data_IF_641636326354
#
_entry.id   IF_641636326354
#
_cell.length_a   1.000
_cell.length_b   1.000
_cell.length_c   1.000
_cell.angle_alpha   90.00
_cell.angle_beta   90.00
_cell.angle_gamma   90.00
#
_symmetry.space_group_name_H-M   'P 1'
#
loop_
_entity.id
_entity.type
_entity.pdbx_description
1 polymer ?
#
# COMPACT_ATOMS: atom_id res chain seq x y z
N UNK A 1 -63.51 -15.79 -59.19
CA UNK A 1 -64.77 -16.46 -58.37
C UNK A 1 -63.66 -17.21 -57.29
N UNK A 2 -63.06 -16.78 -56.80
CA UNK A 2 -64.16 -17.08 -54.99
C UNK A 2 -63.88 -18.55 -54.56
N UNK A 3 -63.57 -19.32 -53.37
CA UNK A 3 -64.28 -18.57 -52.09
C UNK A 3 -63.15 -19.43 -51.08
N UNK A 4 -62.16 -19.23 -50.20
CA UNK A 4 -61.54 -20.32 -49.48
C UNK A 4 -61.64 -19.47 -47.94
N UNK A 5 -62.65 -20.01 -47.51
CA UNK A 5 -62.28 -20.43 -45.71
C UNK A 5 -61.73 -20.95 -45.01
N UNK A 6 -61.74 -19.81 -44.10
CA UNK A 6 -60.66 -20.53 -42.91
C UNK A 6 -61.38 -19.28 -41.76
N UNK A 7 -62.21 -20.25 -40.88
CA UNK A 7 -61.93 -19.84 -39.16
C UNK A 7 -60.92 -20.21 -39.12
N UNK A 8 -60.58 -20.24 -37.33
CA UNK A 8 -60.82 -19.89 -36.32
C UNK A 8 -59.61 -18.89 -35.68
N UNK A 9 -60.36 -17.90 -34.54
CA UNK A 9 -59.60 -17.35 -33.65
C UNK A 9 -58.20 -17.96 -33.18
N UNK A 10 -57.56 -17.13 -32.15
CA UNK A 10 -56.72 -17.01 -30.82
C UNK A 10 -56.51 -15.92 -31.02
N UNK A 11 -56.16 -14.99 -29.81
CA UNK A 11 -55.58 -13.79 -29.23
C UNK A 11 -55.09 -14.84 -28.40
N UNK A 12 -53.63 -13.59 -28.08
CA UNK A 12 -53.08 -13.83 -27.03
C UNK A 12 -51.55 -12.49 -26.99
N UNK A 13 -51.57 -11.83 -25.90
CA UNK A 13 -50.12 -10.59 -25.62
C UNK A 13 -49.56 -11.11 -24.75
N UNK A 14 -48.28 -10.77 -24.34
CA UNK A 14 -47.86 -9.88 -23.32
C UNK A 14 -46.07 -10.28 -23.32
N UNK A 15 -45.35 -9.27 -23.33
CA UNK A 15 -44.30 -8.74 -22.23
C UNK A 15 -43.10 -9.83 -21.86
N UNK A 16 -42.03 -8.83 -21.48
CA UNK A 16 -40.53 -9.39 -21.02
C UNK A 16 -40.35 -9.87 -19.50
N UNK A 17 -39.46 -10.38 -18.99
CA UNK A 17 -38.82 -10.28 -17.74
C UNK A 17 -38.21 -11.74 -17.26
N UNK A 18 -37.18 -11.83 -18.51
CA UNK A 18 -35.64 -12.54 -18.13
C UNK A 18 -34.61 -11.60 -17.28
N UNK A 19 -34.50 -10.64 -17.26
CA UNK A 19 -32.91 -10.19 -17.01
C UNK A 19 -32.34 -9.60 -15.89
N UNK A 20 -33.39 -9.16 -14.47
CA UNK A 20 -33.05 -8.94 -13.67
C UNK A 20 -32.86 -10.04 -12.48
N UNK A 21 -32.99 -11.60 -13.13
CA UNK A 21 -32.86 -12.69 -11.57
C UNK A 21 -31.35 -13.18 -11.84
N UNK A 22 -30.32 -13.04 -12.90
CA UNK A 22 -28.84 -13.43 -13.22
C UNK A 22 -28.00 -12.09 -12.54
N UNK A 23 -28.55 -11.01 -12.21
CA UNK A 23 -27.87 -10.12 -11.85
C UNK A 23 -27.38 -9.90 -10.05
N UNK A 24 -28.48 -10.80 -9.63
CA UNK A 24 -28.25 -10.87 -8.15
C UNK A 24 -27.79 -11.68 -7.74
N UNK A 25 -27.97 -12.87 -8.35
CA UNK A 25 -26.96 -14.19 -8.19
C UNK A 25 -25.74 -14.54 -8.31
N UNK A 26 -24.96 -13.16 -9.28
CA UNK A 26 -23.76 -13.65 -9.44
C UNK A 26 -23.24 -12.16 -8.35
N UNK A 27 -24.09 -11.30 -7.95
CA UNK A 27 -23.67 -10.19 -6.83
C UNK A 27 -23.53 -11.03 -5.08
N UNK A 28 -24.44 -12.40 -5.41
CA UNK A 28 -24.59 -13.05 -3.91
C UNK A 28 -23.18 -13.94 -3.88
N UNK A 29 -23.01 -14.84 -4.90
CA UNK A 29 -22.06 -15.34 -5.22
C UNK A 29 -20.44 -14.42 -5.28
N UNK A 30 -20.46 -13.28 -5.68
CA UNK A 30 -18.94 -12.64 -5.28
C UNK A 30 -19.13 -11.93 -4.14
N UNK A 31 -20.06 -11.54 -3.17
CA UNK A 31 -19.83 -11.42 -2.01
C UNK A 31 -19.97 -12.68 -0.67
N UNK A 32 -19.92 -13.78 -1.20
CA UNK A 32 -20.24 -14.89 -0.88
C UNK A 32 -18.26 -15.34 -0.78
N UNK A 33 -18.06 -15.37 -1.92
CA UNK A 33 -16.27 -15.77 -2.44
C UNK A 33 -15.61 -14.72 -1.50
N UNK A 34 -15.95 -13.42 -1.36
CA UNK A 34 -15.18 -12.32 -0.74
C UNK A 34 -15.28 -12.67 0.63
N UNK A 35 -16.08 -13.05 1.40
CA UNK A 35 -16.49 -13.34 2.46
C UNK A 35 -15.56 -14.87 3.17
N UNK A 36 -15.06 -15.46 2.44
CA UNK A 36 -14.75 -16.63 2.64
C UNK A 36 -13.17 -16.63 2.53
N UNK A 37 -13.12 -15.89 1.51
CA UNK A 37 -11.37 -15.42 1.87
C UNK A 37 -10.89 -14.59 2.72
N UNK A 38 -11.81 -13.86 3.86
CA UNK A 38 -11.79 -13.14 5.05
C UNK A 38 -11.29 -14.28 6.09
N UNK A 39 -12.26 -15.33 5.92
CA UNK A 39 -12.18 -16.13 7.23
C UNK A 39 -11.79 -18.12 7.30
N UNK A 40 -10.75 -17.61 6.28
CA UNK A 40 -9.92 -19.25 6.08
C UNK A 40 -8.47 -18.52 6.10
N UNK A 41 -7.55 -18.73 7.55
CA UNK A 41 -6.36 -19.17 7.66
C UNK A 41 -5.87 -18.63 8.93
N UNK A 42 -5.24 -19.22 9.26
CA UNK A 42 -3.52 -18.88 10.69
C UNK A 42 -3.88 -17.57 10.87
N UNK A 43 -3.66 -16.79 12.15
CA UNK A 43 -3.79 -15.20 12.33
C UNK A 43 -2.58 -14.92 11.87
N UNK A 44 -2.91 -14.21 10.47
CA UNK A 44 -1.19 -13.56 9.51
C UNK A 44 -1.10 -12.51 10.60
N UNK A 45 0.34 -12.30 10.83
CA UNK A 45 0.51 -11.02 11.49
C UNK A 45 0.36 -9.93 10.66
N UNK A 46 0.13 -8.87 11.35
CA UNK A 46 -0.74 -7.71 10.81
C UNK A 46 0.38 -7.04 10.07
N UNK A 47 1.86 -7.64 10.34
CA UNK A 47 3.08 -6.64 9.34
C UNK A 47 3.27 -7.41 8.03
N UNK A 48 2.85 -8.29 7.82
CA UNK A 48 2.82 -9.23 6.85
C UNK A 48 1.98 -8.54 5.84
N UNK A 49 0.97 -7.96 6.25
CA UNK A 49 -0.58 -7.41 5.52
C UNK A 49 -0.31 -5.92 4.96
N UNK A 50 1.17 -5.40 5.66
CA UNK A 50 1.53 -4.05 5.09
C UNK A 50 2.41 -4.30 3.74
N UNK A 51 1.70 -3.07 2.50
CA UNK A 51 2.95 -3.31 1.14
C UNK A 51 3.67 -2.39 1.45
N UNK A 52 5.13 -3.08 2.08
CA UNK A 52 5.83 -2.20 2.14
C UNK A 52 7.01 -2.46 1.25
N UNK A 53 7.71 -1.39 0.18
CA UNK A 53 8.39 -1.45 -0.87
C UNK A 53 9.74 -0.80 -0.55
N UNK A 54 10.73 -1.55 -1.42
CA UNK A 54 11.81 -0.41 -1.77
C UNK A 54 11.45 0.55 -3.02
N UNK A 55 11.41 2.00 -2.26
CA UNK A 55 11.22 3.04 -3.95
C UNK A 55 12.88 3.63 -3.90
N UNK A 56 12.44 4.02 -5.56
CA UNK A 56 14.15 5.18 -5.74
C UNK A 56 13.51 6.23 -5.86
N UNK A 57 13.86 6.97 -4.84
CA UNK A 57 13.59 8.61 -5.28
C UNK A 57 14.11 9.19 -6.73
N UNK A 58 13.66 9.78 -7.27
CA UNK A 58 13.69 10.05 -8.60
C UNK A 58 14.02 11.55 -8.66
N UNK A 59 13.10 12.31 -7.97
CA UNK A 59 12.91 14.10 -7.14
C UNK A 59 12.06 14.05 -6.43
N UNK A 60 12.89 15.23 -5.77
CA UNK A 60 12.26 16.02 -4.07
C UNK A 60 12.32 17.37 -4.48
N UNK A 61 11.40 17.76 -4.95
CA UNK A 61 10.91 19.13 -4.56
C UNK A 61 10.45 19.83 -3.32
N UNK A 62 10.19 21.13 -3.03
CA UNK A 62 9.60 21.79 -1.85
C UNK A 62 8.14 22.42 -2.73
N UNK A 63 7.33 21.87 -1.81
CA UNK A 63 5.81 22.05 -1.75
C UNK A 63 5.20 23.46 -1.90
N UNK A 64 5.09 23.71 -3.04
CA UNK A 64 4.63 25.53 -3.79
C UNK A 64 3.76 26.08 -1.65
N UNK A 65 2.67 25.21 -1.74
CA UNK A 65 1.90 25.91 -0.45
C UNK A 65 2.41 25.35 0.74
N UNK A 66 3.10 24.43 0.99
CA UNK A 66 3.69 23.87 2.25
C UNK A 66 4.96 24.10 2.72
N UNK A 67 5.77 24.67 3.51
CA UNK A 67 6.95 25.06 3.39
C UNK A 67 7.63 24.05 4.34
N UNK A 68 7.10 22.97 5.10
CA UNK A 68 7.53 21.79 5.46
C UNK A 68 6.95 20.34 5.23
N UNK A 69 6.74 20.56 3.60
CA UNK A 69 6.53 19.51 2.75
C UNK A 69 7.45 19.01 1.48
N UNK A 70 8.03 18.17 1.36
CA UNK A 70 8.54 17.93 -0.16
C UNK A 70 7.33 16.90 -0.87
N UNK A 71 7.69 17.40 -2.32
CA UNK A 71 6.63 16.23 -2.93
C UNK A 71 7.90 15.20 -4.14
N UNK A 72 8.09 14.29 -3.81
CA UNK A 72 8.56 13.23 -4.31
C UNK A 72 8.17 12.55 -5.44
N UNK A 73 8.81 12.08 -6.84
CA UNK A 73 8.30 11.12 -7.45
C UNK A 73 9.30 10.00 -7.29
N UNK A 74 8.38 8.94 -6.67
CA UNK A 74 9.07 7.58 -6.36
C UNK A 74 8.87 6.59 -7.16
N UNK A 75 9.99 5.91 -7.43
CA UNK A 75 9.41 4.70 -8.32
C UNK A 75 9.66 3.52 -7.39
N UNK A 76 8.20 2.99 -7.70
CA UNK A 76 8.07 1.65 -6.96
C UNK A 76 7.80 0.19 -7.63
N UNK A 77 8.48 -0.11 -8.66
CA UNK A 77 8.50 -0.85 -9.63
C UNK A 77 7.14 -0.95 -10.65
N UNK A 78 6.36 -0.25 -10.48
CA UNK A 78 5.07 0.34 -11.19
C UNK A 78 5.28 1.04 -12.40
N UNK A 79 4.28 1.08 -13.21
CA UNK A 79 4.77 1.51 -14.45
C UNK A 79 4.92 3.30 -14.45
N UNK A 80 4.29 3.52 -13.97
CA UNK A 80 4.25 5.30 -13.57
C UNK A 80 5.39 5.49 -12.18
N UNK A 81 6.02 6.69 -11.90
CA UNK A 81 6.62 6.21 -10.61
C UNK A 81 5.26 6.86 -10.01
N UNK A 82 5.07 6.91 -8.38
CA UNK A 82 4.15 7.94 -7.64
C UNK A 82 4.61 8.84 -6.82
N UNK A 83 3.84 9.93 -7.29
CA UNK A 83 3.91 10.70 -6.14
C UNK A 83 3.58 10.64 -4.71
N UNK A 84 4.77 11.11 -4.09
CA UNK A 84 4.69 10.93 -2.19
C UNK A 84 4.99 12.53 -2.37
N UNK A 85 4.17 13.00 -0.80
CA UNK A 85 4.62 14.03 -0.30
C UNK A 85 5.18 13.64 1.51
N UNK A 86 6.02 14.25 1.49
CA UNK A 86 7.00 14.11 2.92
C UNK A 86 7.11 15.22 3.91
N UNK A 87 7.09 14.89 5.26
CA UNK A 87 7.43 15.93 6.36
C UNK A 87 9.14 16.38 6.34
N UNK A 88 9.81 15.94 5.54
CA UNK A 88 11.45 15.80 5.90
C UNK A 88 11.92 17.35 5.79
N UNK A 89 11.66 18.40 4.77
CA UNK A 89 12.13 19.77 4.99
C UNK A 89 12.94 20.30 6.29
N UNK A 90 12.07 19.67 7.62
CA UNK A 90 12.77 20.53 8.87
C UNK A 90 13.98 19.51 9.08
N UNK A 91 14.58 18.26 8.43
CA UNK A 91 15.19 17.43 8.54
C UNK A 91 16.44 17.36 7.87
N UNK A 92 16.38 17.25 6.67
CA UNK A 92 17.48 16.87 5.58
C UNK A 92 16.49 17.89 4.42
N UNK A 93 17.84 17.70 3.47
CA UNK A 93 17.76 18.98 2.48
C UNK A 93 17.29 17.85 1.01
N UNK A 94 16.59 18.64 0.06
CA UNK A 94 16.18 17.57 -1.38
C UNK A 94 17.11 16.81 -1.65
N UNK A 95 18.49 17.59 -2.04
CA UNK A 95 19.51 16.66 -2.60
C UNK A 95 20.22 15.45 -2.01
N UNK A 96 20.01 15.19 -0.49
CA UNK A 96 20.00 14.11 0.59
C UNK A 96 18.93 12.99 0.26
N UNK A 97 18.00 13.73 -0.39
CA UNK A 97 16.47 12.25 -0.42
C UNK A 97 16.86 11.65 -1.67
N UNK A 98 17.06 12.97 -2.73
CA UNK A 98 17.20 12.28 -3.88
C UNK A 98 18.22 11.10 -4.32
N UNK A 99 17.92 10.48 -5.04
CA UNK A 99 18.31 9.15 -5.52
C UNK A 99 18.72 8.07 -4.50
N UNK A 100 17.63 8.28 -3.25
CA UNK A 100 18.22 7.39 -2.32
C UNK A 100 17.41 6.41 -2.65
N UNK A 101 17.74 4.92 -2.16
CA UNK A 101 16.75 3.80 -2.00
C UNK A 101 15.84 3.94 -1.05
N UNK A 102 14.61 4.62 -0.76
CA UNK A 102 13.95 4.63 0.83
C UNK A 102 12.54 3.26 0.69
N UNK A 103 12.06 3.13 1.58
CA UNK A 103 11.22 2.30 2.15
C UNK A 103 9.94 3.21 2.37
N UNK A 104 9.19 2.28 0.78
CA UNK A 104 7.34 3.11 0.82
C UNK A 104 6.24 1.86 1.77
N UNK A 105 5.58 2.72 2.23
CA UNK A 105 4.68 2.22 2.48
C UNK A 105 3.27 2.40 1.37
N UNK A 106 2.99 1.44 0.57
CA UNK A 106 2.69 1.35 -0.94
C UNK A 106 0.90 1.57 -0.98
N UNK A 107 0.55 0.65 0.10
CA UNK A 107 -1.10 -0.02 0.34
C UNK A 107 -2.09 1.13 0.92
N UNK A 108 -1.47 2.34 1.83
CA UNK A 108 -2.15 3.43 2.06
C UNK A 108 -3.53 4.08 1.37
N UNK A 109 -4.24 4.16 1.65
CA UNK A 109 -5.20 5.38 0.87
C UNK A 109 -4.66 6.38 0.79
N UNK A 110 -4.88 7.00 -0.56
CA UNK A 110 -4.26 7.86 -1.15
C UNK A 110 -4.64 9.31 -0.16
N UNK A 111 -3.89 9.95 0.19
CA UNK A 111 -4.19 11.16 1.01
C UNK A 111 -4.03 12.78 0.50
N UNK A 112 -4.32 13.79 0.49
CA UNK A 112 -4.36 15.14 0.13
C UNK A 112 -3.53 15.84 1.27
N UNK A 113 -2.56 16.30 0.97
CA UNK A 113 -1.26 16.93 1.99
C UNK A 113 -1.19 18.21 1.08
N UNK A 114 -2.13 19.34 1.51
CA UNK A 114 -1.85 21.01 1.38
C UNK A 114 -1.97 20.90 -0.46
N UNK A 115 -3.65 20.02 -0.76
CA UNK A 115 -4.01 20.37 -2.44
C UNK A 115 -3.02 19.44 -2.69
N UNK A 116 -1.87 18.58 -2.58
CA UNK A 116 -1.35 17.37 -3.53
C UNK A 116 -1.35 15.77 -2.91
N UNK A 117 -2.05 15.38 -3.89
CA UNK A 117 -2.30 13.86 -3.49
C UNK A 117 -1.08 13.01 -3.20
N UNK A 118 -0.77 12.45 -2.29
CA UNK A 118 0.28 11.45 -1.99
C UNK A 118 -0.24 10.19 -2.10
N UNK A 119 0.23 9.25 -2.58
CA UNK A 119 0.19 7.84 -2.92
C UNK A 119 0.81 6.93 -2.18
N UNK A 120 1.39 7.09 -0.89
CA UNK A 120 2.09 6.39 -0.18
C UNK A 120 2.85 7.25 1.02
N UNK A 121 3.64 6.59 1.68
CA UNK A 121 4.39 7.44 2.64
C UNK A 121 5.76 6.64 2.77
N UNK A 122 6.60 7.27 3.08
CA UNK A 122 7.98 6.74 3.16
C UNK A 122 8.12 6.58 4.73
N UNK A 123 8.71 5.97 4.72
CA UNK A 123 9.24 5.45 6.60
C UNK A 123 10.44 5.70 6.51
N UNK A 124 10.62 6.35 7.73
CA UNK A 124 11.94 7.23 8.41
C UNK A 124 11.81 6.77 10.15
N UNK A 125 13.18 6.55 10.67
CA UNK A 125 12.91 6.55 11.94
C UNK A 125 13.39 8.00 12.78
N UNK A 126 12.84 7.87 13.58
CA UNK A 126 12.44 8.98 13.96
C UNK A 126 12.56 8.85 15.68
N UNK A 127 13.53 10.00 16.39
CA UNK A 127 13.94 9.73 17.60
C UNK A 127 12.84 10.16 18.93
N UNK A 128 12.66 9.72 19.73
CA UNK A 128 10.98 10.06 20.78
C UNK A 128 10.71 11.43 20.72
N UNK A 129 11.94 12.54 20.98
CA UNK A 129 11.25 13.81 20.77
C UNK A 129 10.81 14.14 19.42
N UNK A 130 11.05 13.47 18.67
CA UNK A 130 10.60 14.01 16.99
C UNK A 130 11.31 15.07 16.47
N UNK A 131 12.82 15.04 17.15
CA UNK A 131 13.59 16.48 16.85
C UNK A 131 14.28 16.04 15.37
N UNK A 132 14.88 14.55 15.68
CA UNK A 132 15.55 13.76 14.28
C UNK A 132 14.80 12.94 13.32
N UNK A 133 14.99 13.30 12.51
CA UNK A 133 14.01 12.39 11.46
C UNK A 133 15.15 11.36 10.41
N UNK A 134 16.09 10.21 10.40
CA UNK A 134 16.28 9.59 9.21
C UNK A 134 15.97 8.86 8.44
N UNK A 135 16.29 8.91 7.20
CA UNK A 135 16.02 7.82 6.10
C UNK A 135 15.78 6.55 6.20
N UNK A 136 14.87 5.64 6.02
CA UNK A 136 15.57 4.50 5.90
C UNK A 136 15.84 3.79 4.89
N UNK A 137 16.89 3.71 4.63
CA UNK A 137 17.56 2.76 3.49
C UNK A 137 18.40 1.36 3.35
N UNK A 138 17.40 1.21 2.01
CA UNK A 138 17.99 -0.25 1.83
C UNK A 138 19.20 -0.31 1.31
N UNK A 139 19.68 -1.24 1.59
CA UNK A 139 21.41 -1.64 0.39
C UNK A 139 21.17 -1.01 -0.88
N UNK A 140 22.87 -0.95 -1.61
CA UNK A 140 22.53 -1.05 -2.85
C UNK A 140 22.43 -2.14 -3.16
N UNK A 141 21.28 -2.86 -4.39
CA UNK A 141 21.15 -3.95 -4.98
C UNK A 141 19.85 -4.57 -5.07
N UNK A 142 19.22 -3.72 -3.82
CA UNK A 142 17.80 -4.20 -4.09
C UNK A 142 17.16 -3.54 -5.06
N UNK A 143 16.07 -4.03 -5.81
CA UNK A 143 15.67 -3.53 -6.91
C UNK A 143 14.38 -2.81 -6.58
N UNK A 144 13.81 -1.31 -7.24
CA UNK A 144 12.43 -0.58 -6.80
C UNK A 144 11.50 -1.39 -7.39
N UNK A 145 10.81 -1.27 -6.10
CA UNK A 145 9.11 -2.25 -6.07
C UNK A 145 9.43 -3.94 -5.39
N UNK A 146 10.69 -3.72 -4.95
CA UNK A 146 10.84 -5.05 -4.29
C UNK A 146 9.81 -4.86 -3.04
N UNK A 147 9.55 -6.00 -2.57
CA UNK A 147 8.89 -6.24 -1.39
C UNK A 147 9.92 -6.88 -0.61
N UNK A 148 9.48 -5.66 0.65
CA UNK A 148 10.28 -5.90 2.08
C UNK A 148 9.80 -7.03 3.26
N UNK A 149 10.79 -8.16 3.41
CA UNK A 149 9.55 -8.91 4.16
C UNK A 149 10.21 -8.88 5.55
N UNK A 150 9.89 -9.59 6.76
CA UNK A 150 10.19 -9.04 7.87
C UNK A 150 10.63 -10.62 8.66
N UNK A 151 11.91 -10.49 9.06
CA UNK A 151 12.58 -11.58 9.46
C UNK A 151 13.09 -12.62 8.63
N UNK A 152 13.25 -13.54 8.23
CA UNK A 152 14.21 -14.10 7.17
C UNK A 152 13.84 -14.28 5.39
N UNK A 153 14.69 -13.76 4.55
CA UNK A 153 14.18 -13.26 3.29
C UNK A 153 13.65 -14.48 2.40
N UNK A 154 14.43 -15.63 2.77
CA UNK A 154 13.48 -17.00 2.47
C UNK A 154 11.81 -17.20 2.38
N UNK A 155 11.93 -16.49 3.77
CA UNK A 155 10.18 -16.93 4.35
C UNK A 155 9.68 -16.45 3.25
N UNK A 156 8.15 -17.51 3.17
CA UNK A 156 6.70 -16.90 2.84
C UNK A 156 6.27 -15.89 3.09
N UNK A 157 5.54 -14.56 2.88
CA UNK A 157 5.10 -13.73 3.13
C UNK A 157 3.60 -13.34 2.77
N UNK A 158 2.44 -13.28 3.18
CA UNK A 158 1.15 -13.03 2.97
C UNK A 158 0.77 -12.12 2.16
N UNK A 159 -0.38 -11.96 0.79
CA UNK A 159 -0.24 -10.95 -0.06
C UNK A 159 -0.71 -9.92 1.39
N UNK A 160 -0.84 -8.56 0.63
CA UNK A 160 -0.77 -7.54 0.91
C UNK A 160 -2.66 -7.26 1.13
N UNK A 161 -2.74 -6.53 1.99
CA UNK A 161 -3.93 -5.57 2.31
C UNK A 161 -4.24 -4.81 0.86
N UNK A 162 -4.88 -5.03 0.33
CA UNK A 162 -5.79 -3.71 -0.44
C UNK A 162 -6.30 -2.44 0.51
N UNK A 163 -6.19 -1.69 -0.32
CA UNK A 163 -6.46 0.18 0.69
C UNK A 163 -7.32 0.05 1.42
N UNK A 164 -8.71 -0.13 0.86
CA UNK A 164 -9.85 -0.36 2.08
C UNK A 164 -9.94 -1.25 3.03
N UNK A 165 -8.97 -2.20 2.89
CA UNK A 165 -8.71 -2.83 4.14
C UNK A 165 -7.82 -2.78 5.11
N UNK A 166 -7.37 -1.82 4.49
CA UNK A 166 -6.10 -1.12 4.65
C UNK A 166 -6.44 -0.15 6.24
N UNK A 167 -7.65 0.25 5.86
CA UNK A 167 -8.48 1.37 6.47
C UNK A 167 -9.61 0.78 7.12
N UNK A 168 -9.82 -0.37 6.82
CA UNK A 168 -11.28 -0.87 7.64
C UNK A 168 -11.09 -1.67 8.82
N UNK A 169 -9.78 -2.31 8.66
CA UNK A 169 -8.73 -3.36 9.77
C UNK A 169 -8.03 -2.57 10.61
N UNK A 170 -7.58 -1.22 10.58
CA UNK A 170 -6.59 -0.28 10.44
C UNK A 170 -5.23 -1.36 11.07
N UNK A 171 -5.26 -1.68 9.88
CA UNK A 171 -3.92 -2.19 9.59
C UNK A 171 -2.61 -1.78 9.68
N UNK A 172 -2.53 -0.67 9.80
CA UNK A 172 -1.42 0.11 10.01
C UNK A 172 -1.28 0.45 11.54
N UNK A 173 -2.32 0.94 12.18
CA UNK A 173 -2.36 1.73 13.26
C UNK A 173 -1.72 0.33 14.32
N UNK A 174 -2.17 -0.96 13.85
CA UNK A 174 -1.94 -2.33 14.47
C UNK A 174 -0.23 -2.49 14.95
N UNK A 175 0.27 -1.76 13.28
CA UNK A 175 1.61 -1.87 12.76
C UNK A 175 2.64 -1.22 13.85
N UNK A 176 2.90 -0.05 13.20
CA UNK A 176 3.31 1.17 13.48
C UNK A 176 3.88 1.17 15.03
N UNK A 177 2.98 0.95 16.05
CA UNK A 177 3.81 1.16 17.06
C UNK A 177 4.89 0.23 17.69
N UNK A 178 4.75 -0.90 17.12
CA UNK A 178 5.59 -1.98 17.14
C UNK A 178 6.99 -2.09 16.10
N UNK A 179 7.23 -0.79 15.12
CA UNK A 179 7.88 -0.89 14.14
C UNK A 179 9.06 0.09 15.19
N UNK A 180 9.91 -0.42 15.01
CA UNK A 180 11.33 0.41 15.55
C UNK A 180 12.53 -0.01 15.14
N UNK A 181 13.96 0.71 15.26
CA UNK A 181 15.28 -0.16 14.46
C UNK A 181 15.56 -0.75 15.69
N UNK A 182 16.61 -1.45 15.54
CA UNK A 182 17.32 -2.17 16.78
C UNK A 182 18.67 -1.17 17.08
N UNK A 183 19.29 -2.02 18.40
CA UNK A 183 20.68 -1.50 18.91
C UNK A 183 21.70 -1.30 17.46
N UNK A 184 21.37 -1.58 16.37
CA UNK A 184 22.60 -1.86 14.76
C UNK A 184 22.16 -0.75 13.98
N UNK A 185 20.91 -0.12 14.24
CA UNK A 185 20.07 0.45 13.27
C UNK A 185 19.28 -0.13 12.11
N UNK A 186 18.78 -0.76 12.23
CA UNK A 186 18.22 -2.05 11.58
C UNK A 186 16.82 -1.87 12.03
N UNK A 187 15.98 -1.42 10.92
CA UNK A 187 14.47 -1.49 11.03
C UNK A 187 14.16 -2.77 11.34
N UNK A 188 13.14 -3.00 11.96
CA UNK A 188 12.36 -4.14 12.64
C UNK A 188 11.18 -4.24 13.18
N UNK A 189 10.06 -5.39 13.18
CA UNK A 189 8.97 -5.19 13.81
C UNK A 189 9.01 -5.84 14.84
N UNK A 190 8.55 -5.80 15.92
CA UNK A 190 8.62 -6.53 17.33
C UNK A 190 9.80 -7.87 17.10
N UNK A 191 10.99 -7.04 16.76
CA UNK A 191 12.46 -7.76 16.51
C UNK A 191 12.54 -8.76 15.22
N UNK A 192 11.69 -8.96 14.01
CA UNK A 192 11.35 -9.17 13.54
C UNK A 192 12.50 -8.19 12.06
N UNK A 193 13.86 -8.10 11.96
CA UNK A 193 14.53 -7.13 10.77
C UNK A 193 13.88 -7.21 9.57
N UNK A 194 13.19 -6.05 8.96
CA UNK A 194 13.32 -5.54 7.71
C UNK A 194 14.29 -5.95 6.38
N UNK A 195 13.95 -6.93 5.70
CA UNK A 195 14.63 -7.47 5.05
C UNK A 195 14.52 -7.62 3.40
N UNK A 196 15.77 -7.06 2.64
CA UNK A 196 15.40 -7.40 0.95
C UNK A 196 16.60 -8.65 0.33
N UNK A 197 16.74 -8.09 -0.70
CA UNK A 197 17.59 -9.36 -1.72
C UNK A 197 18.84 -8.67 -1.35
N UNK A 198 19.29 -7.37 -0.94
CA UNK A 198 19.93 -7.39 -0.79
C UNK A 198 20.82 -7.00 0.77
N UNK A 199 19.96 -6.88 1.68
CA UNK A 199 19.91 -7.33 3.11
C UNK A 199 19.00 -5.94 3.96
N UNK A 200 19.40 -6.12 4.83
CA UNK A 200 18.61 -5.43 5.92
C UNK A 200 18.59 -4.04 5.92
N UNK A 201 17.68 -3.87 6.01
CA UNK A 201 16.87 -1.86 5.92
C UNK A 201 17.58 -1.35 6.98
N UNK A 202 18.17 -0.01 7.04
CA UNK A 202 19.05 0.51 8.00
C UNK A 202 18.82 2.23 7.98
N UNK A 203 18.82 2.63 9.36
CA UNK A 203 18.93 4.37 9.48
C UNK A 203 20.46 4.41 9.62
N UNK A 204 20.71 5.60 9.69
CA UNK A 204 22.14 6.07 9.46
C UNK A 204 22.76 5.84 11.45
N UNK A 205 21.67 6.44 12.06
CA UNK A 205 22.58 6.56 13.29
C UNK A 205 21.58 6.68 14.65
N UNK A 206 20.51 6.31 14.19
CA UNK A 206 18.84 5.83 15.54
C UNK A 206 18.36 4.87 15.70
N UNK A 207 19.44 4.59 16.49
CA UNK A 207 19.13 3.11 17.47
C UNK A 207 17.62 2.94 18.53
N UNK A 208 16.97 2.10 18.44
CA UNK A 208 15.71 1.93 19.44
C UNK A 208 14.67 2.95 18.78
N UNK A 209 14.84 3.80 18.10
CA UNK A 209 13.83 4.80 17.28
C UNK A 209 12.66 4.17 16.85
N UNK A 210 11.46 5.12 16.83
CA UNK A 210 10.28 4.89 16.16
C UNK A 210 10.61 4.82 14.54
N UNK A 211 9.81 4.11 13.54
CA UNK A 211 9.76 3.73 12.46
C UNK A 211 7.98 4.68 12.38
N UNK A 212 7.82 5.56 11.69
CA UNK A 212 6.68 6.29 11.14
C UNK A 212 6.65 7.23 9.72
#
# INVERSE_FOLDING_TARGET
>A
MAFALRAVHSIATAAPAFRATARVARRAAAVQTRAMADEAGEEVSPVELVDVRVGKVLKAYKHPEADKLYIEEIDVGEAEPRQICSGLVPYMSAEEIEGQNVIVLANLKSRNLAGVPSHGMILCASDEAHENVELLVCPEGAAPGERVKFGSWDGEQSQPHTENQMKKKKTWEKVAPDLKTTADCVAAYKGLEMVTSAGPVKCKSLANALIG
#
